data_IF_891179399205
#
_entry.id   IF_891179399205
#
_cell.length_a   1.000
_cell.length_b   1.000
_cell.length_c   1.000
_cell.angle_alpha   90.00
_cell.angle_beta   90.00
_cell.angle_gamma   90.00
#
_symmetry.space_group_name_H-M   'P 1'
#
loop_
_entity.id
_entity.type
_entity.pdbx_description
1 polymer ?
#
# COMPACT_ATOMS: atom_id res chain seq x y z
N UNK A 1 8.16 2.14 8.66
CA UNK A 1 7.66 2.41 7.70
C UNK A 1 6.55 3.66 7.52
N UNK A 2 6.61 4.10 6.27
CA UNK A 2 5.45 5.43 6.19
C UNK A 2 3.97 5.60 6.18
N UNK A 3 4.09 3.97 5.23
CA UNK A 3 2.12 4.18 5.07
C UNK A 3 1.76 3.87 6.13
N UNK A 4 1.76 3.26 7.02
CA UNK A 4 1.22 2.41 8.08
C UNK A 4 1.00 3.71 9.40
N UNK A 5 2.36 4.38 9.74
CA UNK A 5 2.40 5.55 10.27
C UNK A 5 1.15 6.51 9.90
N UNK A 6 1.20 7.17 8.76
CA UNK A 6 0.00 7.86 8.09
C UNK A 6 -1.00 7.51 7.96
N UNK A 7 -1.46 6.06 8.21
CA UNK A 7 -2.97 5.43 8.48
C UNK A 7 -3.41 6.00 9.84
N UNK A 8 -2.24 5.67 10.60
CA UNK A 8 -2.34 5.85 12.12
C UNK A 8 -2.87 7.12 12.70
N UNK A 9 -2.20 8.17 11.80
CA UNK A 9 -1.92 9.81 12.26
C UNK A 9 -3.62 9.95 11.76
N UNK A 10 -3.75 9.83 10.05
CA UNK A 10 -4.97 10.13 9.81
C UNK A 10 -6.01 9.89 10.47
N UNK A 11 -6.42 8.39 10.72
CA UNK A 11 -7.37 7.37 11.47
C UNK A 11 -7.75 8.69 13.11
N UNK A 12 -6.70 9.28 13.85
CA UNK A 12 -6.51 10.13 14.73
C UNK A 12 -7.83 11.55 14.76
N UNK A 13 -7.51 12.06 12.95
CA UNK A 13 -7.59 12.85 13.07
C UNK A 13 -9.37 13.05 12.28
N UNK A 14 -9.60 11.97 11.83
CA UNK A 14 -11.26 12.49 11.09
C UNK A 14 -11.52 10.95 11.39
N UNK A 15 -13.19 11.35 11.67
CA UNK A 15 -14.32 9.94 11.54
C UNK A 15 -14.71 8.98 10.38
N UNK A 16 -14.68 9.70 9.21
CA UNK A 16 -14.80 9.02 8.30
C UNK A 16 -13.91 7.92 7.53
N UNK A 17 -14.15 7.20 6.66
CA UNK A 17 -13.30 6.20 6.26
C UNK A 17 -12.40 6.05 5.66
N UNK A 18 -11.12 5.57 5.54
CA UNK A 18 -9.84 5.89 5.23
C UNK A 18 -10.07 5.01 3.95
N UNK A 19 -9.40 5.30 3.06
CA UNK A 19 -8.58 4.56 1.97
C UNK A 19 -7.48 4.38 1.58
N UNK A 20 -6.75 3.52 1.34
CA UNK A 20 -5.05 3.27 1.37
C UNK A 20 -4.96 2.70 -0.10
N UNK A 21 -4.07 3.39 -0.86
CA UNK A 21 -3.73 2.86 -2.05
C UNK A 21 -2.35 3.12 -2.12
N UNK A 22 -1.35 2.85 -1.48
CA UNK A 22 0.05 2.53 -2.25
C UNK A 22 0.26 2.68 -3.44
N UNK A 23 1.75 3.06 -4.41
CA UNK A 23 2.15 2.09 -4.91
C UNK A 23 3.06 0.96 -4.45
N UNK A 24 3.65 0.18 -5.76
CA UNK A 24 4.48 -0.69 -5.27
C UNK A 24 5.62 -0.27 -4.72
N UNK A 25 5.74 -0.09 -3.87
CA UNK A 25 7.55 0.88 -3.39
C UNK A 25 7.45 2.15 -3.55
N UNK A 26 8.54 2.85 -3.69
CA UNK A 26 9.36 4.14 -4.25
C UNK A 26 9.92 3.57 -5.62
N UNK A 27 9.32 4.34 -6.10
CA UNK A 27 9.34 4.29 -7.72
C UNK A 27 11.17 4.54 -8.09
N UNK A 28 12.12 4.52 -9.08
CA UNK A 28 12.96 3.92 -9.42
C UNK A 28 13.13 4.62 -10.78
N UNK A 29 13.85 5.44 -11.69
CA UNK A 29 13.83 6.01 -13.10
C UNK A 29 14.80 4.88 -13.54
N UNK A 30 14.39 4.16 -14.58
CA UNK A 30 15.67 3.18 -15.31
C UNK A 30 15.91 4.36 -16.44
N UNK A 31 17.28 3.21 -17.06
CA UNK A 31 17.62 4.36 -18.38
C UNK A 31 17.49 4.90 -19.58
N UNK A 32 15.66 4.47 -19.73
CA UNK A 32 14.59 5.01 -20.39
C UNK A 32 13.71 5.74 -20.13
N UNK A 33 13.83 6.23 -19.14
CA UNK A 33 13.12 6.67 -18.58
C UNK A 33 11.98 6.53 -17.69
N UNK A 34 11.79 5.28 -17.75
CA UNK A 34 10.23 4.97 -16.92
C UNK A 34 10.72 4.54 -15.82
N UNK A 35 9.50 4.76 -14.93
CA UNK A 35 9.60 4.36 -12.97
C UNK A 35 9.30 3.04 -13.19
N UNK A 36 10.13 2.43 -12.46
CA UNK A 36 10.69 0.65 -11.80
C UNK A 36 9.96 0.55 -10.50
N UNK A 37 9.16 -0.22 -10.16
CA UNK A 37 8.91 -0.34 -8.43
C UNK A 37 9.26 -2.18 -8.28
N UNK A 38 9.79 -2.04 -7.22
CA UNK A 38 11.11 -3.24 -7.17
C UNK A 38 10.37 -4.23 -6.00
N UNK A 39 9.30 -3.13 -5.21
CA UNK A 39 8.48 -4.15 -4.13
C UNK A 39 7.37 -5.64 -4.98
N UNK A 40 7.89 -6.46 -3.87
CA UNK A 40 6.85 -7.40 -4.27
C UNK A 40 5.64 -7.45 -3.51
N UNK A 41 4.38 -8.89 -4.27
CA UNK A 41 3.59 -8.58 -3.44
C UNK A 41 2.91 -9.11 -2.10
N UNK A 42 4.34 -9.77 -1.46
CA UNK A 42 4.28 -10.41 -0.37
C UNK A 42 4.42 -9.33 0.66
N UNK A 43 5.90 -8.18 0.41
CA UNK A 43 6.21 -7.30 1.48
C UNK A 43 4.86 -5.98 0.94
N UNK A 44 4.21 -6.08 0.12
CA UNK A 44 2.81 -5.02 -0.11
C UNK A 44 2.24 -5.47 1.00
N UNK A 45 1.68 -6.76 0.59
CA UNK A 45 0.81 -7.43 1.72
C UNK A 45 0.57 -7.17 3.25
N UNK A 46 2.19 -7.36 3.38
CA UNK A 46 2.91 -6.82 5.34
C UNK A 46 2.19 -5.97 5.28
N UNK A 47 2.61 -4.60 4.78
CA UNK A 47 2.29 -3.33 4.94
C UNK A 47 0.93 -3.23 5.27
N UNK A 48 0.25 -3.90 3.96
CA UNK A 48 -1.38 -3.23 3.80
C UNK A 48 -2.11 -4.09 5.06
N UNK A 49 -1.39 -5.16 5.64
CA UNK A 49 -2.32 -5.31 6.94
C UNK A 49 -1.71 -4.60 7.93
N UNK A 50 -0.67 -3.79 8.28
CA UNK A 50 -0.61 -3.04 9.23
C UNK A 50 -1.31 -1.58 8.60
N UNK A 51 -1.26 -1.78 7.72
CA UNK A 51 -2.39 -0.05 7.14
C UNK A 51 -4.34 -0.76 7.69
N UNK A 52 -4.45 -1.80 8.03
CA UNK A 52 -5.97 -2.19 8.23
C UNK A 52 -5.61 -2.10 9.60
N UNK A 53 -4.99 -2.57 10.50
CA UNK A 53 -4.39 -2.68 11.82
C UNK A 53 -5.03 -1.33 12.54
N UNK A 54 -4.40 -0.39 11.61
CA UNK A 54 -4.40 1.19 12.05
C UNK A 54 -5.21 1.81 11.53
N UNK A 55 -6.22 1.57 11.04
CA UNK A 55 -7.82 1.67 11.00
C UNK A 55 -8.20 2.61 9.49
N UNK A 56 -7.40 1.56 8.14
CA UNK A 56 -7.68 1.89 6.78
C UNK A 56 -8.75 1.09 6.69
N UNK A 57 -9.85 1.34 5.71
CA UNK A 57 -11.13 0.91 5.41
C UNK A 57 -11.72 0.17 4.50
N UNK A 58 -10.86 0.87 3.54
CA UNK A 58 -10.30 0.50 2.19
C UNK A 58 -9.00 -0.07 1.83
N UNK A 59 -8.81 -1.40 1.03
CA UNK A 59 -6.99 -1.44 0.87
C UNK A 59 -7.40 -1.63 -0.53
N UNK A 60 -6.16 -1.05 -1.45
CA UNK A 60 -6.03 -1.73 -2.62
C UNK A 60 -4.59 -0.59 -3.13
N UNK A 61 -4.15 -1.06 -4.43
CA UNK A 61 -3.09 -1.01 -5.17
C UNK A 61 -3.32 0.35 -5.80
N UNK A 62 -1.91 1.42 -6.34
CA UNK A 62 -1.62 2.41 -7.31
C UNK A 62 -0.85 1.67 -8.38
N UNK A 63 -0.02 3.14 -8.63
CA UNK A 63 1.27 2.58 -9.52
C UNK A 63 2.38 1.41 -9.25
N UNK A 64 2.49 0.33 -10.18
CA UNK A 64 3.52 -0.81 -9.91
C UNK A 64 2.55 -2.30 -9.33
N UNK A 65 1.48 -1.66 -8.72
CA UNK A 65 0.79 -2.76 -8.22
C UNK A 65 -0.33 -3.33 -9.71
N UNK A 66 -0.23 -5.13 -9.51
CA UNK A 66 -0.86 -5.90 -10.48
C UNK A 66 -1.67 -6.32 -9.53
N UNK A 67 -2.89 -7.35 -10.45
CA UNK A 67 -3.96 -8.82 -9.74
C UNK A 67 -2.70 -9.50 -8.72
N UNK A 68 -1.51 -9.60 -9.06
CA UNK A 68 -0.78 -10.67 -8.28
C UNK A 68 -1.13 -9.82 -6.53
N UNK A 69 -1.06 -8.75 -6.56
CA UNK A 69 -0.89 -8.05 -4.96
C UNK A 69 -2.06 -8.03 -4.51
N UNK A 70 -3.01 -7.64 -5.40
CA UNK A 70 -4.26 -7.88 -4.61
C UNK A 70 -4.52 -9.27 -4.63
N UNK A 71 -4.19 -10.42 -4.69
CA UNK A 71 -4.47 -12.06 -4.73
C UNK A 71 -3.63 -11.73 -2.92
N UNK A 72 -1.97 -11.36 -2.92
CA UNK A 72 -1.33 -11.56 -1.40
C UNK A 72 -2.03 -10.96 -0.94
N UNK A 73 -2.85 -9.67 -1.20
CA UNK A 73 -2.88 -9.03 -0.06
C UNK A 73 -4.93 -9.75 0.76
N UNK A 74 -5.42 -9.89 -0.56
CA UNK A 74 -6.57 -10.87 0.04
C UNK A 74 -6.08 -12.36 0.88
N UNK A 75 -5.35 -12.89 0.51
CA UNK A 75 -4.73 -13.85 0.91
C UNK A 75 -4.04 -13.53 2.33
N UNK A 76 -3.80 -12.58 2.66
CA UNK A 76 -3.04 -11.60 4.01
C UNK A 76 -4.31 -11.20 4.92
N UNK A 77 -4.95 -10.64 4.48
CA UNK A 77 -6.34 -10.23 5.28
C UNK A 77 -7.05 -11.31 6.33
#
# INVERSE_FOLDING_TARGET
>A
MLTPHLVLKLRRSVKIPLICKPNAGIPTINDQGTAVYAQTPEEFAGIMRQCRDNGAALLGGCCGTTPAFIAALTKSL
#
